data_IF_217217729453
#
_entry.id   IF_217217729453
#
_cell.length_a   1.000
_cell.length_b   1.000
_cell.length_c   1.000
_cell.angle_alpha   90.00
_cell.angle_beta   90.00
_cell.angle_gamma   90.00
#
_symmetry.space_group_name_H-M   'P 1'
#
loop_
_entity.id
_entity.type
_entity.pdbx_description
1 polymer ?
#
# COMPACT_ATOMS: atom_id res chain seq x y z
N UNK A 1 5.88 -23.84 -4.51
CA UNK A 1 4.31 -22.58 -4.58
C UNK A 1 3.49 -23.20 -3.78
N UNK A 2 3.91 -24.66 -2.55
CA UNK A 2 2.66 -25.30 -1.92
C UNK A 2 3.41 -25.35 -0.17
N UNK A 3 4.77 -25.13 -0.77
CA UNK A 3 5.29 -25.03 0.83
C UNK A 3 5.43 -23.77 1.30
N UNK A 4 6.06 -22.53 0.42
CA UNK A 4 5.50 -21.26 0.68
C UNK A 4 4.46 -20.68 1.25
N UNK A 5 3.63 -21.35 0.55
CA UNK A 5 1.92 -21.32 1.22
C UNK A 5 1.66 -21.93 2.41
N UNK A 6 2.10 -23.03 2.80
CA UNK A 6 2.12 -23.27 4.27
C UNK A 6 3.28 -22.67 5.08
N UNK A 7 4.14 -22.26 4.82
CA UNK A 7 5.38 -21.66 5.35
C UNK A 7 4.91 -20.36 6.19
N UNK A 8 3.82 -19.54 4.97
CA UNK A 8 3.53 -18.37 5.19
C UNK A 8 2.22 -18.25 5.12
N UNK A 9 1.73 -17.54 6.69
CA UNK A 9 0.05 -17.45 6.69
C UNK A 9 -0.66 -16.61 5.58
N UNK A 10 0.38 -15.74 4.69
CA UNK A 10 -0.22 -14.72 4.42
C UNK A 10 1.20 -13.71 3.46
N UNK A 11 1.20 -13.98 1.88
CA UNK A 11 2.04 -13.41 1.18
C UNK A 11 1.15 -11.94 0.26
N UNK A 12 1.90 -10.56 0.49
CA UNK A 12 1.80 -9.40 -0.27
C UNK A 12 1.89 -9.42 -1.66
N UNK A 13 0.74 -8.89 -2.25
CA UNK A 13 1.49 -8.09 -3.69
C UNK A 13 1.25 -6.98 -3.53
N UNK A 14 1.97 -6.03 -4.30
CA UNK A 14 1.98 -4.16 -3.83
C UNK A 14 0.89 -3.86 -4.81
N UNK A 15 0.52 -4.37 -6.07
CA UNK A 15 0.06 -3.84 -6.97
C UNK A 15 -1.69 -4.31 -6.51
N UNK A 16 -2.13 -5.10 -5.45
CA UNK A 16 -3.30 -5.48 -5.22
C UNK A 16 -3.37 -4.74 -4.06
N UNK A 17 -2.61 -4.01 -3.60
CA UNK A 17 -1.97 -3.70 -1.97
C UNK A 17 -4.00 -3.33 -1.55
N UNK A 18 -4.56 -2.13 -1.94
CA UNK A 18 -5.54 -1.98 -1.30
C UNK A 18 -6.70 -2.97 -0.89
N UNK A 19 -7.11 -3.64 -1.94
CA UNK A 19 -8.01 -4.89 -1.66
C UNK A 19 -7.26 -5.77 -0.87
N UNK A 20 -5.88 -6.09 -0.81
CA UNK A 20 -5.60 -6.71 0.27
C UNK A 20 -5.54 -6.36 1.91
N UNK A 21 -5.54 -4.73 1.95
CA UNK A 21 -6.28 -3.99 3.35
C UNK A 21 -7.50 -4.57 3.51
N UNK A 22 -8.32 -4.65 2.48
CA UNK A 22 -9.74 -4.88 2.81
C UNK A 22 -9.90 -6.34 3.36
N UNK A 23 -9.20 -7.02 2.72
CA UNK A 23 -8.78 -8.26 3.12
C UNK A 23 -9.08 -8.66 4.22
N UNK A 24 -7.62 -8.36 4.74
CA UNK A 24 -7.12 -7.82 5.94
C UNK A 24 -8.14 -7.39 7.14
N UNK A 25 -8.74 -6.59 6.96
CA UNK A 25 -10.16 -6.04 7.98
C UNK A 25 -11.00 -7.11 7.80
N UNK A 26 -11.33 -7.89 7.17
CA UNK A 26 -12.83 -9.07 7.12
C UNK A 26 -12.00 -10.00 7.99
N UNK A 27 -10.56 -10.34 7.78
CA UNK A 27 -10.29 -11.42 8.51
C UNK A 27 -9.71 -11.51 9.75
N UNK A 28 -9.43 -10.08 10.48
CA UNK A 28 -9.19 -9.70 11.87
C UNK A 28 -10.17 -8.91 12.20
N UNK A 29 -11.42 -9.18 11.81
CA UNK A 29 -12.49 -7.86 12.66
C UNK A 29 -11.77 -6.52 12.70
N UNK A 30 -11.06 -6.25 12.36
CA UNK A 30 -10.46 -5.02 12.13
C UNK A 30 -11.71 -3.83 11.49
N UNK A 31 -11.45 -2.48 12.16
CA UNK A 31 -12.30 -1.08 11.70
C UNK A 31 -11.38 -0.31 10.34
N UNK A 32 -11.90 -0.03 9.74
CA UNK A 32 -11.43 0.99 8.25
C UNK A 32 -10.34 1.72 9.05
N UNK A 33 -10.38 2.55 10.22
CA UNK A 33 -8.78 2.96 10.73
C UNK A 33 -7.98 2.61 11.01
N UNK A 34 -8.12 1.22 10.90
CA UNK A 34 -7.05 0.17 11.29
C UNK A 34 -6.14 -0.08 9.93
N UNK A 35 -6.71 -0.07 8.93
CA UNK A 35 -6.29 -0.78 7.90
C UNK A 35 -5.83 0.56 6.84
N UNK A 36 -6.45 1.96 7.01
CA UNK A 36 -5.72 3.06 6.56
C UNK A 36 -4.56 3.40 6.04
N UNK A 37 -4.10 3.39 5.33
CA UNK A 37 -2.11 4.01 4.95
C UNK A 37 -2.01 4.43 3.66
N UNK A 38 -0.75 5.66 3.95
CA UNK A 38 -0.96 6.02 3.23
C UNK A 38 0.57 5.31 2.49
N UNK A 39 0.87 5.46 1.02
CA UNK A 39 1.73 4.60 0.49
C UNK A 39 3.48 5.45 0.47
N UNK A 40 4.27 5.02 0.76
CA UNK A 40 5.28 4.98 1.16
C UNK A 40 6.18 4.60 0.14
N UNK A 41 7.17 5.40 -0.08
CA UNK A 41 7.68 5.01 -1.22
C UNK A 41 6.68 5.63 -3.22
N UNK A 42 6.11 6.50 -3.19
CA UNK A 42 5.51 7.22 -4.42
C UNK A 42 6.98 7.31 -5.10
N UNK A 43 7.98 6.83 -6.52
CA UNK A 43 8.72 7.61 -6.79
C UNK A 43 8.33 8.10 -8.25
N UNK A 44 8.91 9.37 -8.60
CA UNK A 44 9.18 10.41 -9.42
C UNK A 44 9.31 9.94 -10.73
N UNK A 45 8.85 8.23 -11.31
CA UNK A 45 9.60 8.16 -12.27
C UNK A 45 8.41 8.20 -13.47
N UNK A 46 8.78 8.64 -14.42
CA UNK A 46 8.26 8.59 -16.25
C UNK A 46 8.65 6.74 -16.00
N UNK A 47 7.47 5.99 -16.04
CA UNK A 47 7.75 4.58 -16.58
C UNK A 47 7.81 4.72 -17.92
N UNK A 48 9.03 4.52 -18.17
CA UNK A 48 8.77 3.96 -20.06
C UNK A 48 8.12 2.84 -20.62
N UNK A 49 7.47 2.50 -21.49
CA UNK A 49 6.41 1.48 -21.39
C UNK A 49 7.67 0.52 -22.32
N UNK A 50 7.91 -0.77 -21.57
CA UNK A 50 8.69 -1.89 -22.24
C UNK A 50 7.75 -2.11 -23.57
N UNK A 51 7.76 -2.59 -24.82
CA UNK A 51 7.74 -3.45 -26.10
C UNK A 51 7.50 -5.14 -24.79
N UNK A 52 6.75 -5.38 -25.45
CA UNK A 52 6.02 -6.58 -25.55
C UNK A 52 7.02 -7.93 -26.02
N UNK A 53 7.79 -7.71 -26.79
CA UNK A 53 9.04 -8.49 -26.73
C UNK A 53 9.62 -8.72 -25.44
N UNK A 54 10.09 -7.62 -25.06
CA UNK A 54 11.05 -7.17 -23.95
C UNK A 54 10.12 -7.64 -22.47
N UNK A 55 9.16 -7.63 -22.49
CA UNK A 55 8.06 -7.76 -21.25
C UNK A 55 8.51 -9.51 -21.41
N UNK A 56 8.39 -10.72 -22.44
CA UNK A 56 7.84 -12.08 -22.56
C UNK A 56 9.28 -12.53 -22.33
N UNK A 57 10.50 -11.66 -22.81
CA UNK A 57 12.18 -12.07 -22.22
C UNK A 57 12.38 -12.05 -20.68
N UNK A 58 11.72 -11.10 -20.05
CA UNK A 58 11.94 -10.50 -18.82
C UNK A 58 10.88 -11.91 -17.89
N UNK A 59 10.07 -12.24 -18.18
CA UNK A 59 9.33 -13.25 -17.57
C UNK A 59 10.22 -14.82 -17.77
N UNK A 60 10.82 -15.05 -19.02
CA UNK A 60 11.21 -16.09 -19.28
C UNK A 60 12.60 -16.04 -18.61
N UNK A 61 13.15 -15.12 -17.76
CA UNK A 61 14.74 -14.59 -17.21
C UNK A 61 14.28 -14.84 -16.04
N UNK A 62 13.11 -14.25 -15.23
CA UNK A 62 12.78 -14.61 -14.07
C UNK A 62 11.53 -15.20 -13.68
N UNK A 63 11.61 -16.37 -14.52
CA UNK A 63 10.74 -17.44 -14.52
C UNK A 63 9.95 -17.86 -13.42
N UNK A 64 11.46 -17.84 -12.01
CA UNK A 64 10.45 -18.43 -11.14
C UNK A 64 10.15 -17.57 -10.20
N UNK A 65 9.98 -16.26 -10.36
CA UNK A 65 9.34 -15.09 -9.80
C UNK A 65 7.64 -14.71 -10.69
N UNK A 66 8.01 -14.43 -11.88
CA UNK A 66 6.81 -14.59 -12.26
C UNK A 66 5.82 -15.71 -12.07
N UNK A 67 6.29 -17.05 -11.59
CA UNK A 67 5.39 -18.42 -11.49
C UNK A 67 5.20 -17.66 -10.00
N UNK A 68 5.84 -17.86 -9.23
CA UNK A 68 5.33 -17.27 -7.28
C UNK A 68 4.44 -16.05 -7.60
N UNK A 69 4.63 -15.03 -8.06
CA UNK A 69 3.54 -13.56 -8.94
C UNK A 69 2.50 -14.23 -8.98
N UNK A 70 2.52 -15.22 -10.19
CA UNK A 70 0.66 -15.62 -10.98
C UNK A 70 0.31 -16.38 -9.90
N UNK A 71 0.86 -17.66 -9.01
CA UNK A 71 0.01 -18.42 -7.90
C UNK A 71 -0.23 -17.39 -6.90
N UNK A 72 0.52 -16.45 -6.45
CA UNK A 72 -0.56 -15.71 -5.32
C UNK A 72 -1.03 -14.45 -5.46
N UNK A 73 -1.25 -13.99 -6.67
CA UNK A 73 -1.87 -13.35 -7.47
C UNK A 73 -3.33 -13.67 -7.15
N UNK A 74 -3.45 -15.03 -8.68
CA UNK A 74 -4.47 -15.88 -8.06
C UNK A 74 -5.43 -16.31 -6.93
N UNK A 75 -4.63 -16.39 -5.65
CA UNK A 75 -4.74 -16.76 -4.40
C UNK A 75 -5.07 -15.84 -3.38
N UNK A 76 -4.62 -14.71 -3.37
CA UNK A 76 -5.31 -13.30 -2.84
C UNK A 76 -6.69 -13.32 -3.62
N UNK A 77 -7.24 -13.35 -4.84
CA UNK A 77 -8.28 -13.28 -5.13
C UNK A 77 -9.48 -14.46 -5.23
N UNK A 78 -8.71 -14.91 -4.96
CA UNK A 78 -10.01 -16.31 -4.21
C UNK A 78 -10.20 -16.09 -2.78
N UNK A 79 -9.06 -15.50 -2.40
CA UNK A 79 -9.63 -15.19 -0.58
C UNK A 79 -10.60 -14.14 -0.55
N UNK A 80 -10.53 -12.79 -1.30
CA UNK A 80 -11.23 -11.88 -1.36
C UNK A 80 -12.54 -12.23 -1.78
N UNK A 81 -12.65 -13.08 -3.19
CA UNK A 81 -14.00 -13.43 -3.09
C UNK A 81 -14.59 -14.11 -2.52
N UNK A 82 -14.13 -14.93 -1.42
CA UNK A 82 -14.70 -16.16 -0.77
C UNK A 82 -15.23 -14.65 0.96
N UNK A 83 -14.60 -13.86 1.06
CA UNK A 83 -14.23 -13.10 2.04
C UNK A 83 -15.41 -11.92 2.50
N UNK A 84 -15.56 -11.13 1.01
CA UNK A 84 -16.15 -10.01 0.51
C UNK A 84 -16.87 -9.88 -0.79
N UNK A 85 -16.41 -11.07 -1.48
CA UNK A 85 -17.31 -11.13 -2.97
C UNK A 85 -17.18 -10.47 -3.53
N UNK A 86 -16.81 -10.73 -4.36
CA UNK A 86 -16.26 -10.27 -6.31
C UNK A 86 -16.85 -8.75 -6.28
N UNK A 87 -18.16 -8.79 -6.19
CA UNK A 87 -19.03 -7.30 -7.09
C UNK A 87 -19.33 -6.28 -6.05
N UNK A 88 -18.22 -6.91 -4.18
CA UNK A 88 -18.50 -5.80 -3.41
C UNK A 88 -16.83 -5.16 -3.03
N UNK A 89 -16.24 -6.27 -3.26
CA UNK A 89 -14.60 -5.41 -3.10
C UNK A 89 -14.15 -3.94 -3.93
N UNK A 90 -15.04 -3.82 -4.83
CA UNK A 90 -14.81 -2.49 -5.48
C UNK A 90 -15.40 -1.28 -4.80
N UNK A 91 -16.36 -1.36 -4.42
CA UNK A 91 -16.79 -0.08 -3.76
C UNK A 91 -15.81 -0.54 -2.14
N UNK A 92 -15.66 -1.65 -1.28
CA UNK A 92 -15.21 -1.47 -0.39
C UNK A 92 -13.73 -0.61 -0.26
N UNK A 93 -13.07 -1.15 -1.46
CA UNK A 93 -11.60 -0.31 -1.90
C UNK A 93 -12.24 1.08 -1.88
N UNK A 94 -12.90 1.70 -2.85
CA UNK A 94 -13.46 3.15 -2.96
C UNK A 94 -13.66 3.44 -1.71
N UNK A 95 -14.57 2.83 -0.27
CA UNK A 95 -14.69 3.36 1.02
C UNK A 95 -13.26 4.01 1.62
N UNK A 96 -12.55 2.85 0.77
CA UNK A 96 -11.11 3.27 2.19
C UNK A 96 -9.77 4.18 1.26
N UNK A 97 -10.29 4.25 -0.06
CA UNK A 97 -9.74 5.41 -1.16
C UNK A 97 -9.84 6.76 -0.51
N UNK A 98 -10.65 6.81 -0.20
CA UNK A 98 -12.36 8.11 0.37
C UNK A 98 -11.57 8.39 1.29
N UNK A 99 -11.93 7.70 2.43
CA UNK A 99 -10.76 7.68 4.00
C UNK A 99 -9.54 7.77 3.88
N UNK A 100 -8.85 7.13 3.09
CA UNK A 100 -6.96 7.92 2.89
C UNK A 100 -7.21 9.14 2.31
N UNK A 101 -7.74 9.94 1.42
CA UNK A 101 -8.53 11.56 0.79
C UNK A 101 -8.30 11.93 1.61
N UNK A 102 -9.49 11.39 2.80
CA UNK A 102 -9.63 12.69 3.77
C UNK A 102 -8.80 12.45 5.05
N UNK A 103 -8.42 11.35 5.37
CA UNK A 103 -6.77 11.80 6.36
C UNK A 103 -6.23 12.37 5.92
N UNK A 104 -5.18 12.25 4.39
CA UNK A 104 -4.33 12.65 3.48
C UNK A 104 -5.08 14.38 4.23
N UNK A 105 -6.04 15.00 3.95
CA UNK A 105 -6.43 16.07 3.91
C UNK A 105 -5.87 16.99 5.27
N UNK A 106 -5.84 16.42 6.50
CA UNK A 106 -6.10 16.42 7.75
C UNK A 106 -4.22 16.41 8.22
N UNK A 107 -4.19 15.40 7.74
CA UNK A 107 -2.41 14.86 9.00
C UNK A 107 -1.71 15.25 8.10
N UNK A 108 -1.32 15.56 6.72
CA UNK A 108 -0.51 16.07 5.63
C UNK A 108 -0.35 17.86 5.56
N UNK A 109 0.92 17.82 5.82
CA UNK A 109 0.87 19.20 5.43
C UNK A 109 0.75 19.93 4.20
N UNK A 110 0.80 19.02 3.17
CA UNK A 110 0.94 19.75 1.82
C UNK A 110 0.01 18.96 1.18
N UNK A 111 -1.19 17.84 2.06
CA UNK A 111 -2.24 16.83 1.23
C UNK A 111 -1.64 15.51 0.03
N UNK A 112 -0.22 15.61 -0.37
CA UNK A 112 0.19 14.63 -0.69
C UNK A 112 1.91 14.68 -0.56
N UNK A 113 2.20 13.32 -1.23
CA UNK A 113 3.60 13.63 -1.22
C UNK A 113 4.71 14.32 -1.53
N UNK A 114 5.51 14.49 -0.93
CA UNK A 114 6.70 15.73 -0.77
C UNK A 114 7.95 14.83 -1.11
N UNK A 115 8.90 15.92 -2.22
CA UNK A 115 9.97 15.45 -2.58
C UNK A 115 11.18 15.22 -1.52
N UNK A 116 12.27 14.41 -1.51
CA UNK A 116 12.95 14.73 -0.93
C UNK A 116 13.98 15.99 -0.70
N UNK A 117 14.11 17.00 -1.31
CA UNK A 117 14.62 17.95 -1.03
C UNK A 117 13.44 19.14 -0.21
N UNK A 118 12.23 18.74 -0.31
CA UNK A 118 11.29 19.47 1.07
C UNK A 118 11.37 18.94 2.30
N UNK A 119 11.44 17.30 2.35
CA UNK A 119 11.26 16.51 3.39
C UNK A 119 12.19 17.31 4.64
N UNK A 120 11.44 17.58 5.69
CA UNK A 120 12.36 18.30 6.21
C UNK A 120 12.62 16.59 7.78
N UNK A 121 14.18 16.90 7.99
CA UNK A 121 14.81 15.28 8.45
C UNK A 121 13.73 15.44 9.98
N UNK A 122 13.63 16.75 10.42
CA UNK A 122 13.30 16.92 11.84
C UNK A 122 11.67 16.82 12.63
N UNK A 123 11.34 16.67 11.30
CA UNK A 123 9.62 16.27 11.17
C UNK A 123 9.34 15.64 10.66
N UNK A 124 9.79 14.37 9.53
CA UNK A 124 9.36 13.39 8.77
C UNK A 124 10.10 11.85 9.51
N UNK A 125 9.36 11.05 10.12
CA UNK A 125 9.81 9.64 10.48
C UNK A 125 9.70 9.08 8.97
N UNK A 126 9.26 9.19 8.08
CA UNK A 126 9.25 8.42 6.68
C UNK A 126 10.08 8.68 6.27
N UNK A 127 10.80 9.59 6.08
CA UNK A 127 12.55 9.46 5.12
C UNK A 127 12.71 7.91 4.64
N UNK A 128 12.37 7.84 3.77
CA UNK A 128 12.77 6.42 3.28
C UNK A 128 13.97 6.17 2.77
N UNK A 129 15.25 5.58 3.57
CA UNK A 129 15.82 5.41 2.39
C UNK A 129 16.45 4.90 1.22
N UNK A 130 17.00 5.11 0.94
CA UNK A 130 17.01 4.86 -0.93
C UNK A 130 18.44 4.77 -1.60
N UNK A 131 19.19 3.39 -2.27
CA UNK A 131 20.29 3.76 -2.94
C UNK A 131 20.36 4.04 -4.16
N UNK A 132 20.61 5.04 -4.51
CA UNK A 132 20.53 5.62 -6.23
C UNK A 132 19.96 6.84 -6.30
N UNK A 133 19.94 7.83 -7.46
CA UNK A 133 19.30 8.99 -8.09
C UNK A 133 18.05 9.24 -8.03
N UNK A 134 17.36 7.86 -7.85
CA UNK A 134 15.76 7.63 -7.73
C UNK A 134 15.29 8.33 -6.27
N UNK A 135 14.25 9.46 -6.59
CA UNK A 135 13.15 10.49 -5.88
C UNK A 135 12.70 9.58 -5.74
N UNK A 136 12.47 9.25 -4.20
CA UNK A 136 11.31 8.60 -3.22
C UNK A 136 10.74 9.77 -2.59
N UNK A 137 9.61 10.07 -2.34
CA UNK A 137 8.72 11.27 -2.09
C UNK A 137 8.19 10.15 -0.73
N UNK A 138 8.36 11.27 0.11
CA UNK A 138 7.77 11.14 1.58
C UNK A 138 6.34 11.94 1.85
N UNK A 139 6.24 11.63 3.34
CA UNK A 139 5.15 12.62 4.16
C UNK A 139 5.69 13.85 4.82
N UNK A 140 4.99 15.01 4.82
CA UNK A 140 5.36 15.58 6.05
C UNK A 140 3.66 16.11 7.60
N UNK A 141 4.30 15.41 8.66
CA UNK A 141 2.61 15.24 9.40
C UNK A 141 2.50 16.45 9.87
N UNK A 142 1.33 16.63 9.99
CA UNK A 142 0.87 17.64 10.69
C UNK A 142 0.46 17.77 12.21
N UNK A 143 1.57 18.04 13.10
CA UNK A 143 1.84 17.28 14.40
C UNK A 143 0.53 17.98 15.47
N UNK A 144 0.34 19.65 14.78
CA UNK A 144 -0.66 19.83 16.01
C UNK A 144 -2.12 19.43 16.05
N UNK A 145 -3.07 18.34 15.24
CA UNK A 145 -3.69 17.73 15.02
C UNK A 145 -3.92 16.78 15.78
N UNK A 146 -2.51 15.95 15.67
CA UNK A 146 -2.16 14.58 16.34
C UNK A 146 -2.31 14.75 17.46
N UNK A 147 -1.98 15.30 18.04
CA UNK A 147 -2.28 15.82 19.63
C UNK A 147 -3.78 15.98 19.99
N UNK A 148 -4.55 16.84 19.51
CA UNK A 148 -5.64 16.62 20.11
C UNK A 148 -6.65 15.29 19.80
N UNK A 149 -6.69 14.70 18.41
CA UNK A 149 -7.33 12.98 18.46
C UNK A 149 -6.62 12.10 19.67
N UNK A 150 -5.49 11.98 19.39
CA UNK A 150 -4.83 11.11 20.92
C UNK A 150 -5.24 11.55 22.37
N UNK A 151 -5.93 12.65 22.85
CA UNK A 151 -6.43 13.10 24.01
C UNK A 151 -7.77 13.12 24.28
N UNK A 152 -8.65 12.85 23.22
CA UNK A 152 -10.11 12.77 22.40
C UNK A 152 -10.26 11.21 22.43
N UNK A 153 -8.91 10.28 22.43
CA UNK A 153 -9.73 8.98 22.56
C UNK A 153 -9.17 8.27 23.68
N UNK A 154 -8.89 9.13 24.69
CA UNK A 154 -7.84 8.82 25.82
C UNK A 154 -8.35 8.54 26.95
N UNK A 155 -9.62 8.54 26.86
CA UNK A 155 -10.96 8.15 28.04
C UNK A 155 -11.57 6.74 28.06
N UNK A 156 -10.21 6.02 29.05
CA UNK A 156 -10.34 4.61 29.44
C UNK A 156 -10.67 5.09 30.88
#
# INVERSE_FOLDING_TARGET
MKTIEAEFDLVLISECFDEFMMLLKEIWCWDLDDVVSFPLSKRDITKSQLSKDSVEKLKSWNKLDWELYMYFNKTIWKKIYLHIGKECIKQEVKVLQEKQIQLAKIYLQEGDSVSPKETRPDISPTAVWHSGSAKVLGYNLNWIRQQEDVLADGDF
#
